data_IF_064866018626
#
_entry.id   IF_064866018626
#
_cell.length_a   1.000
_cell.length_b   1.000
_cell.length_c   1.000
_cell.angle_alpha   90.00
_cell.angle_beta   90.00
_cell.angle_gamma   90.00
#
_symmetry.space_group_name_H-M   'P 1'
#
loop_
_entity.id
_entity.type
_entity.pdbx_description
1 polymer ?
#
# COMPACT_ATOMS: atom_id res chain seq x y z
N UNK A 1 8.31 -21.86 -10.47
CA UNK A 1 8.68 -19.67 -9.91
C UNK A 1 7.45 -19.31 -10.52
N UNK A 2 7.06 -17.59 -9.90
CA UNK A 2 5.71 -17.36 -9.78
C UNK A 2 5.89 -16.85 -11.62
N UNK A 3 4.50 -16.58 -11.86
CA UNK A 3 3.89 -16.07 -13.73
C UNK A 3 3.88 -14.75 -13.39
N UNK A 4 3.34 -13.80 -12.07
CA UNK A 4 2.92 -12.74 -12.58
C UNK A 4 3.20 -11.97 -11.05
N UNK A 5 3.47 -10.67 -11.03
CA UNK A 5 3.46 -9.77 -9.89
C UNK A 5 3.03 -9.00 -10.04
N UNK A 6 1.93 -8.66 -9.46
CA UNK A 6 1.12 -7.49 -8.87
C UNK A 6 1.22 -6.34 -8.13
N UNK A 7 1.40 -5.54 -8.68
CA UNK A 7 2.29 -4.52 -7.76
C UNK A 7 1.57 -3.03 -7.65
N UNK A 8 1.46 -2.93 -6.43
CA UNK A 8 0.15 -1.96 -6.00
C UNK A 8 0.89 -0.77 -5.12
N UNK A 9 0.25 0.67 -5.39
CA UNK A 9 0.69 1.58 -4.31
C UNK A 9 -0.62 1.81 -3.30
N UNK A 10 -0.45 1.40 -1.75
CA UNK A 10 -1.12 1.71 -1.26
C UNK A 10 -2.49 3.32 -1.63
N UNK A 11 -3.25 2.88 -0.45
CA UNK A 11 -4.72 3.97 -0.63
C UNK A 11 -4.05 5.37 -0.07
N UNK A 12 -5.60 5.76 -0.44
CA UNK A 12 -5.30 7.40 0.30
C UNK A 12 -5.27 7.74 1.62
N UNK A 13 -3.84 8.41 1.83
CA UNK A 13 -3.81 8.26 3.43
C UNK A 13 -4.38 9.72 4.09
N UNK A 14 -5.07 9.51 5.37
CA UNK A 14 -5.46 10.54 5.91
C UNK A 14 -4.73 11.61 6.58
N UNK A 15 -3.77 11.75 6.29
CA UNK A 15 -2.62 13.04 6.65
C UNK A 15 -2.51 13.77 5.41
N UNK A 16 -2.74 13.23 4.23
CA UNK A 16 -2.57 14.10 3.11
C UNK A 16 -4.27 14.90 3.11
N UNK A 17 -5.20 13.97 3.44
CA UNK A 17 -6.34 14.64 3.35
C UNK A 17 -6.56 15.99 4.55
N UNK A 18 -6.19 15.73 5.90
CA UNK A 18 -6.66 16.49 6.92
C UNK A 18 -5.08 16.71 7.88
N UNK A 19 -4.48 17.77 7.18
CA UNK A 19 -3.55 18.42 8.38
C UNK A 19 -3.95 18.24 9.86
N UNK A 20 -3.16 17.99 10.25
CA UNK A 20 -3.42 17.84 12.12
C UNK A 20 -4.35 16.57 12.26
N UNK A 21 -4.78 15.95 11.60
CA UNK A 21 -6.46 14.74 11.67
C UNK A 21 -6.22 14.45 13.62
N UNK A 22 -4.95 13.83 13.62
CA UNK A 22 -4.39 13.11 14.80
C UNK A 22 -5.29 14.10 16.15
N UNK A 23 -4.76 15.15 16.06
CA UNK A 23 -5.43 16.28 17.03
C UNK A 23 -6.69 16.64 16.92
N UNK A 24 -7.03 16.29 15.79
CA UNK A 24 -9.07 16.94 16.08
C UNK A 24 -9.59 15.93 16.23
N UNK A 25 -9.09 14.41 15.55
CA UNK A 25 -9.79 13.74 16.17
C UNK A 25 -9.62 12.61 17.38
N UNK A 26 -8.73 13.30 18.00
CA UNK A 26 -8.16 12.72 19.56
C UNK A 26 -8.63 13.45 20.51
N UNK A 27 -9.08 14.66 20.71
CA UNK A 27 -9.70 16.06 21.52
C UNK A 27 -10.22 15.09 22.85
N UNK A 28 -11.33 14.54 22.38
CA UNK A 28 -12.01 14.27 23.57
C UNK A 28 -11.45 12.84 24.57
N UNK A 29 -9.83 12.31 23.84
CA UNK A 29 -9.27 11.38 25.13
C UNK A 29 -9.64 10.46 24.17
N UNK A 30 -10.29 9.66 23.12
CA UNK A 30 -10.45 8.84 22.27
C UNK A 30 -10.72 9.39 20.89
N UNK A 31 -10.67 7.92 20.18
CA UNK A 31 -10.54 8.70 18.24
C UNK A 31 -12.15 8.77 18.31
N UNK A 32 -12.22 9.97 17.44
CA UNK A 32 -13.68 10.53 16.66
C UNK A 32 -13.38 10.98 15.95
N UNK A 33 -14.12 10.20 14.39
CA UNK A 33 -14.34 10.94 13.03
C UNK A 33 -15.06 12.13 12.73
N UNK A 34 -14.16 13.07 12.08
CA UNK A 34 -14.67 14.35 11.97
C UNK A 34 -15.21 14.66 10.20
N UNK A 35 -14.81 13.38 9.89
CA UNK A 35 -14.94 13.97 8.32
C UNK A 35 -15.46 12.29 7.72
N UNK A 36 -16.85 12.04 6.82
CA UNK A 36 -16.84 10.82 6.48
C UNK A 36 -15.75 10.24 5.51
N UNK A 37 -15.18 10.77 5.08
CA UNK A 37 -13.41 10.22 4.76
C UNK A 37 -12.91 9.55 5.69
N UNK A 38 -12.92 9.96 7.10
CA UNK A 38 -12.47 8.98 8.52
C UNK A 38 -12.92 7.83 8.70
N UNK A 39 -12.31 6.84 8.83
CA UNK A 39 -12.77 5.47 9.16
C UNK A 39 -13.73 5.69 10.30
N UNK A 40 -15.16 5.52 10.19
CA UNK A 40 -16.18 5.43 11.61
C UNK A 40 -16.02 4.07 12.07
N UNK A 41 -16.41 3.21 11.01
CA UNK A 41 -17.36 1.90 11.15
C UNK A 41 -16.75 0.73 11.07
N UNK A 42 -15.37 0.63 11.57
CA UNK A 42 -14.23 -0.56 11.15
C UNK A 42 -13.50 -0.64 12.54
N UNK A 43 -13.75 -1.40 13.50
CA UNK A 43 -13.17 -1.79 14.50
C UNK A 43 -11.54 -2.21 14.35
N UNK A 44 -11.16 -1.94 12.85
CA UNK A 44 -9.87 -2.81 12.44
C UNK A 44 -8.41 -1.79 12.24
N UNK A 45 -8.71 -0.48 12.79
CA UNK A 45 -7.54 0.47 12.63
C UNK A 45 -7.05 0.79 13.26
N UNK A 46 -7.59 1.36 14.12
CA UNK A 46 -7.27 2.49 15.52
C UNK A 46 -7.39 1.77 16.95
N UNK A 47 -8.79 1.67 17.27
CA UNK A 47 -9.02 1.03 18.63
C UNK A 47 -8.15 -0.38 18.90
N UNK A 48 -8.42 -1.13 18.12
CA UNK A 48 -8.16 -2.52 17.86
C UNK A 48 -6.09 -2.97 18.01
N UNK A 49 -5.36 -2.02 16.86
CA UNK A 49 -4.36 -2.09 17.09
C UNK A 49 -3.78 -0.73 18.84
N UNK A 50 -3.56 -1.63 19.47
CA UNK A 50 -3.19 -0.99 20.68
C UNK A 50 -2.17 -0.23 20.96
N UNK A 51 -2.25 1.27 20.27
CA UNK A 51 -0.82 1.82 19.69
C UNK A 51 -1.10 2.96 20.29
N UNK A 52 -0.11 3.64 20.93
CA UNK A 52 -0.07 5.02 21.37
C UNK A 52 -0.49 6.15 20.00
N UNK A 53 -1.05 7.14 20.13
CA UNK A 53 -1.78 8.04 18.56
C UNK A 53 -0.83 8.56 17.99
N UNK A 54 0.30 9.21 19.03
CA UNK A 54 1.36 10.10 18.60
C UNK A 54 2.15 9.37 17.30
N UNK A 55 2.00 7.62 17.39
CA UNK A 55 3.10 6.63 16.66
C UNK A 55 2.18 6.96 15.14
N UNK A 56 0.88 7.20 14.83
CA UNK A 56 0.73 7.70 13.87
C UNK A 56 0.97 8.75 12.97
N UNK A 57 1.71 9.23 13.56
CA UNK A 57 1.76 10.62 13.33
C UNK A 57 3.42 10.13 11.91
N UNK A 58 3.75 9.49 12.09
CA UNK A 58 4.97 8.44 11.27
C UNK A 58 4.14 7.43 10.65
N UNK A 59 3.53 6.84 11.06
CA UNK A 59 3.01 5.81 10.31
C UNK A 59 1.24 5.97 10.23
N UNK A 60 0.87 6.87 9.38
CA UNK A 60 -0.56 7.46 9.14
C UNK A 60 -1.25 5.92 8.38
N UNK A 61 -2.66 6.46 8.59
CA UNK A 61 -4.00 5.07 8.09
C UNK A 61 -4.28 5.60 6.99
N UNK A 62 -4.78 4.34 6.05
CA UNK A 62 -5.50 5.10 4.92
C UNK A 62 -7.07 5.76 5.11
N UNK A 63 -7.29 6.22 4.34
CA UNK A 63 -9.02 7.11 4.24
C UNK A 63 -9.69 6.06 4.17
N UNK A 64 -11.08 6.46 4.26
CA UNK A 64 -12.83 5.31 3.74
C UNK A 64 -12.20 4.95 2.24
N UNK A 65 -12.07 5.93 1.74
CA UNK A 65 -12.11 6.21 0.17
C UNK A 65 -10.62 5.28 -0.47
N UNK A 66 -9.66 5.23 0.33
CA UNK A 66 -8.77 4.50 0.45
C UNK A 66 -9.12 3.04 0.45
N UNK A 67 -9.75 2.90 1.64
CA UNK A 67 -10.11 1.70 1.59
C UNK A 67 -10.84 0.85 0.18
N UNK A 68 -12.15 1.96 -0.34
CA UNK A 68 -12.75 1.56 -1.18
C UNK A 68 -12.13 1.18 -2.60
N UNK A 69 -10.93 2.38 -3.01
CA UNK A 69 -10.10 1.98 -4.13
C UNK A 69 -9.58 1.21 -4.39
N UNK A 70 -9.05 0.38 -2.70
CA UNK A 70 -8.59 -1.10 -2.48
C UNK A 70 -9.29 -1.92 -3.27
N UNK A 71 -10.19 -1.99 -2.60
CA UNK A 71 -11.72 -2.94 -2.53
C UNK A 71 -11.88 -2.85 -4.55
N UNK A 72 -11.76 -2.01 -5.08
CA UNK A 72 -11.96 -2.10 -6.20
C UNK A 72 -11.03 -2.74 -7.46
N UNK A 73 -9.75 -2.73 -7.02
CA UNK A 73 -8.73 -2.82 -7.63
C UNK A 73 -9.00 -4.60 -7.01
N UNK A 74 -9.04 -5.26 -5.50
CA UNK A 74 -9.55 -6.45 -5.84
C UNK A 74 -10.72 -7.27 -6.14
N UNK A 75 -11.71 -6.39 -6.76
CA UNK A 75 -12.74 -6.77 -7.41
C UNK A 75 -12.09 -7.18 -8.91
N UNK A 76 -11.23 -6.34 -9.45
CA UNK A 76 -10.90 -6.10 -11.02
C UNK A 76 -9.85 -7.56 -10.68
N UNK A 77 -8.99 -8.04 -9.90
CA UNK A 77 -8.61 -8.64 -9.97
C UNK A 77 -8.81 -9.98 -9.60
N UNK A 78 -10.04 -10.28 -8.90
CA UNK A 78 -11.13 -11.28 -8.92
C UNK A 78 -11.09 -11.41 -10.31
N UNK A 79 -12.33 -10.46 -11.16
CA UNK A 79 -13.12 -10.39 -12.04
C UNK A 79 -11.84 -10.78 -13.15
N UNK A 80 -10.72 -10.58 -13.23
CA UNK A 80 -9.76 -11.02 -14.07
C UNK A 80 -9.45 -12.34 -13.99
N UNK A 81 -9.59 -13.14 -12.57
CA UNK A 81 -8.93 -14.14 -12.86
C UNK A 81 -7.47 -14.35 -12.01
N UNK A 82 -6.65 -13.08 -11.45
CA UNK A 82 -5.92 -12.75 -11.31
C UNK A 82 -5.85 -12.78 -9.64
N UNK A 83 -6.35 -13.21 -8.24
CA UNK A 83 -6.39 -13.93 -7.20
C UNK A 83 -4.96 -13.83 -7.31
N UNK A 84 -4.13 -13.04 -5.67
CA UNK A 84 -2.92 -13.66 -5.33
C UNK A 84 -2.54 -14.84 -5.06
N UNK A 85 -1.54 -15.80 -5.04
CA UNK A 85 -1.42 -17.23 -3.99
C UNK A 85 -0.76 -16.33 -2.56
N UNK A 86 0.06 -15.34 -2.69
CA UNK A 86 0.57 -14.69 -1.52
C UNK A 86 1.07 -13.19 -1.81
N UNK A 87 0.77 -12.51 -0.89
CA UNK A 87 1.01 -11.45 -1.04
C UNK A 87 2.02 -10.74 0.23
N UNK A 88 3.03 -9.97 -0.50
CA UNK A 88 4.45 -9.17 0.33
C UNK A 88 3.11 -7.23 0.42
N UNK A 89 3.98 -7.19 1.79
CA UNK A 89 3.67 -5.89 1.76
C UNK A 89 4.86 -5.39 2.83
N UNK A 90 4.30 -3.73 2.68
CA UNK A 90 5.59 -2.84 3.22
C UNK A 90 5.11 -2.77 4.89
N UNK A 91 6.09 -2.62 5.62
CA UNK A 91 5.65 -2.55 6.67
C UNK A 91 4.74 -1.25 7.50
N UNK A 92 4.68 -0.51 6.88
CA UNK A 92 3.53 0.77 6.72
C UNK A 92 2.00 0.79 7.12
N UNK A 93 1.75 1.28 7.89
CA UNK A 93 0.02 0.81 8.34
C UNK A 93 -0.87 0.99 6.90
N UNK A 94 -0.75 2.06 6.24
CA UNK A 94 -1.26 2.24 5.06
C UNK A 94 -1.02 1.20 3.71
N UNK A 95 0.09 0.17 3.95
CA UNK A 95 0.41 -0.39 3.31
C UNK A 95 -0.35 -1.85 3.51
N UNK A 96 -0.25 -2.27 4.72
CA UNK A 96 -1.09 -3.42 5.04
C UNK A 96 -2.56 -3.50 5.07
N UNK A 97 -3.35 -1.99 5.15
CA UNK A 97 -4.33 -2.00 5.44
C UNK A 97 -4.97 -2.06 4.02
N UNK A 98 -4.07 -1.51 2.59
CA UNK A 98 -4.67 -1.52 1.45
C UNK A 98 -4.29 -3.14 0.87
N UNK A 99 -3.75 -3.75 1.65
CA UNK A 99 -3.46 -5.79 1.23
C UNK A 99 -4.94 -5.94 1.66
N UNK A 100 -5.05 -5.77 2.86
CA UNK A 100 -6.01 -6.60 3.38
C UNK A 100 -7.52 -6.05 2.92
N UNK A 101 -7.49 -4.94 2.49
CA UNK A 101 -9.19 -4.22 1.98
C UNK A 101 -9.06 -5.00 0.28
N UNK A 102 -7.58 -5.04 -0.17
CA UNK A 102 -8.13 -6.01 -1.36
C UNK A 102 -8.40 -7.47 -1.23
N UNK A 103 -8.41 -8.19 -0.40
CA UNK A 103 -8.38 -9.68 -0.18
C UNK A 103 -10.10 -9.43 0.47
N UNK A 104 -10.62 -8.69 1.41
CA UNK A 104 -11.82 -8.70 1.94
C UNK A 104 -12.49 -8.90 0.16
N UNK A 105 -12.19 -7.72 -0.43
CA UNK A 105 -13.08 -7.88 -1.78
C UNK A 105 -12.89 -8.72 -2.89
N UNK A 106 -11.59 -9.94 -2.29
CA UNK A 106 -12.00 -10.97 -3.28
C UNK A 106 -12.63 -11.97 -2.43
N UNK A 107 -12.55 -11.94 -1.01
CA UNK A 107 -13.43 -12.83 -0.29
C UNK A 107 -12.07 -13.88 0.03
N UNK A 108 -11.51 -13.35 0.31
CA UNK A 108 -9.69 -14.28 0.84
C UNK A 108 -8.80 -13.79 1.74
N UNK A 109 -9.59 -12.82 2.55
CA UNK A 109 -8.80 -12.27 3.79
C UNK A 109 -8.54 -13.26 5.15
N UNK A 110 -9.85 -14.75 4.76
CA UNK A 110 -8.98 -15.75 5.94
C UNK A 110 -8.40 -16.57 4.96
N UNK A 111 -8.26 -16.74 3.94
CA UNK A 111 -7.47 -17.49 3.11
C UNK A 111 -5.89 -17.09 2.78
N UNK A 112 -5.51 -16.13 2.62
CA UNK A 112 -4.12 -15.95 2.04
C UNK A 112 -3.98 -14.84 2.97
N UNK A 113 -2.52 -15.38 3.98
CA UNK A 113 -2.04 -14.48 4.57
C UNK A 113 -0.73 -13.08 4.18
N UNK A 114 -0.98 -12.64 4.63
CA UNK A 114 0.15 -10.79 4.64
C UNK A 114 1.64 -11.23 5.18
N UNK A 115 2.50 -11.26 3.95
CA UNK A 115 4.09 -11.16 4.44
C UNK A 115 4.19 -9.51 4.87
N UNK A 116 5.43 -9.05 5.87
CA UNK A 116 5.41 -7.78 5.93
C UNK A 116 6.60 -8.40 5.67
N UNK A 117 7.39 -7.38 4.88
CA UNK A 117 8.75 -7.57 3.96
C UNK A 117 9.25 -5.85 4.32
N UNK A 118 10.21 -5.80 5.21
CA UNK A 118 10.91 -4.43 5.57
C UNK A 118 11.59 -3.47 4.06
N UNK A 119 11.94 -4.56 3.44
CA UNK A 119 12.01 -4.16 2.00
C UNK A 119 11.78 -3.52 1.15
N UNK A 120 10.25 -3.60 1.08
CA UNK A 120 9.28 -2.46 0.53
C UNK A 120 9.16 -1.37 1.16
N UNK A 121 9.45 -0.91 2.37
CA UNK A 121 9.56 0.30 2.96
C UNK A 121 10.03 1.29 1.83
N UNK A 122 9.48 2.67 2.01
CA UNK A 122 10.28 3.69 0.98
C UNK A 122 11.69 3.85 1.40
N UNK A 123 11.88 5.23 0.29
CA UNK A 123 13.25 5.88 0.69
C UNK A 123 12.98 6.26 2.03
N UNK A 124 13.75 6.16 3.00
CA UNK A 124 14.41 6.67 4.78
C UNK A 124 14.07 8.37 4.38
N UNK A 125 14.66 8.93 3.80
CA UNK A 125 14.42 10.24 4.02
C UNK A 125 13.96 11.33 3.31
N UNK A 126 12.74 10.51 3.00
CA UNK A 126 11.21 10.91 2.61
C UNK A 126 10.89 11.61 4.44
N UNK A 127 11.21 11.21 5.52
CA UNK A 127 10.59 10.87 6.83
C UNK A 127 11.38 11.67 8.07
N UNK A 128 11.39 12.36 8.59
CA UNK A 128 12.09 13.30 9.44
C UNK A 128 12.24 12.76 10.56
N UNK A 129 12.14 11.05 10.58
CA UNK A 129 12.45 10.74 11.85
C UNK A 129 11.57 9.04 11.43
N UNK A 130 12.56 8.01 12.32
CA UNK A 130 12.11 6.76 11.98
C UNK A 130 10.60 6.13 12.85
N UNK A 131 9.36 6.13 11.97
CA UNK A 131 8.60 5.73 12.33
C UNK A 131 8.15 4.56 13.42
N UNK A 132 7.47 4.48 14.14
CA UNK A 132 6.99 2.99 14.82
C UNK A 132 5.86 2.25 13.81
N UNK A 133 6.72 1.42 13.44
CA UNK A 133 5.47 0.25 12.93
C UNK A 133 4.80 -0.53 14.12
N UNK A 134 3.93 -1.18 13.32
CA UNK A 134 3.36 -2.06 14.23
C UNK A 134 3.67 -3.48 14.09
N UNK A 135 3.95 -4.45 14.86
CA UNK A 135 4.69 -5.81 14.75
C UNK A 135 3.84 -7.10 13.86
N UNK A 136 4.18 -7.80 13.40
CA UNK A 136 3.32 -8.90 12.67
C UNK A 136 2.05 -9.17 13.84
N UNK A 137 2.68 -9.66 15.01
CA UNK A 137 2.02 -10.15 15.98
C UNK A 137 0.84 -8.85 16.58
N UNK A 138 1.30 -7.66 16.78
CA UNK A 138 0.18 -6.70 17.01
C UNK A 138 -1.24 -6.48 16.01
N UNK A 139 -0.30 -6.44 14.57
CA UNK A 139 -1.37 -6.52 13.74
C UNK A 139 -2.28 -7.98 13.36
N UNK A 140 -1.78 -8.97 13.75
CA UNK A 140 -2.62 -10.02 13.69
C UNK A 140 -3.58 -10.02 14.76
N UNK A 141 -3.59 -9.70 16.47
CA UNK A 141 -4.40 -8.79 17.09
C UNK A 141 -5.09 -8.39 16.79
N UNK A 142 -5.18 -7.43 15.85
CA UNK A 142 -5.93 -6.48 15.42
C UNK A 142 -6.47 -7.15 14.21
N UNK A 143 -6.87 -8.72 14.10
CA UNK A 143 -8.00 -9.35 12.99
C UNK A 143 -7.16 -9.18 11.68
N UNK A 144 -5.93 -8.48 11.33
CA UNK A 144 -5.16 -9.00 9.77
C UNK A 144 -4.70 -10.07 9.81
N UNK A 145 -5.02 -10.62 8.66
CA UNK A 145 -4.87 -12.55 8.48
C UNK A 145 -3.17 -12.19 7.96
N UNK A 146 -2.19 -11.85 9.05
CA UNK A 146 -0.67 -11.70 9.23
C UNK A 146 -0.39 -13.25 9.31
N UNK A 147 1.09 -13.70 8.10
CA UNK A 147 2.09 -14.85 8.26
C UNK A 147 2.87 -14.41 9.50
N UNK A 148 2.53 -14.62 10.43
CA UNK A 148 3.52 -14.36 11.86
C UNK A 148 4.71 -15.28 11.22
N UNK A 149 4.57 -16.34 11.02
CA UNK A 149 5.90 -17.31 10.53
C UNK A 149 6.72 -16.81 9.79
N UNK A 150 6.26 -15.73 8.83
CA UNK A 150 7.31 -15.19 7.59
C UNK A 150 8.36 -14.49 8.77
N UNK A 151 9.75 -14.93 7.72
CA UNK A 151 10.90 -14.43 8.58
C UNK A 151 11.40 -13.22 7.29
N UNK A 152 11.00 -11.58 7.33
CA UNK A 152 11.45 -10.86 6.28
C UNK A 152 13.18 -11.15 5.92
N UNK A 153 13.41 -10.58 4.40
CA UNK A 153 14.72 -10.80 3.75
C UNK A 153 15.61 -9.40 4.60
N UNK A 154 15.34 -8.53 5.54
CA UNK A 154 15.83 -7.62 6.06
C UNK A 154 14.97 -7.16 7.42
N UNK A 155 15.29 -6.23 7.85
CA UNK A 155 14.81 -5.60 9.26
C UNK A 155 14.55 -4.08 9.12
N UNK A 156 13.94 -3.55 9.43
CA UNK A 156 13.87 -1.70 8.96
C UNK A 156 15.03 -1.48 10.09
N UNK A 157 15.22 -1.72 11.21
CA UNK A 157 16.45 -1.23 11.80
C UNK A 157 17.96 -1.37 10.80
N UNK A 158 17.60 -2.76 10.13
CA UNK A 158 19.17 -2.30 9.11
C UNK A 158 18.94 -1.44 8.05
N UNK A 159 17.84 -1.33 7.52
CA UNK A 159 17.67 -0.23 6.10
C UNK A 159 17.95 1.24 7.06
N UNK A 160 17.20 1.77 8.23
CA UNK A 160 17.80 2.58 8.59
C UNK A 160 19.65 2.93 9.02
N UNK A 161 20.32 2.26 9.39
CA UNK A 161 21.19 1.93 9.28
C UNK A 161 22.29 1.99 8.65
N UNK A 162 21.77 1.54 7.23
CA UNK A 162 22.61 2.21 5.84
C UNK A 162 22.37 3.44 5.24
N UNK A 163 21.68 4.26 6.04
CA UNK A 163 21.76 5.56 5.38
C UNK A 163 21.67 5.89 3.68
N UNK A 164 20.54 4.96 3.46
CA UNK A 164 20.31 4.92 1.67
C UNK A 164 20.34 5.96 0.86
N UNK A 165 20.99 6.13 -0.11
CA UNK A 165 21.13 7.18 -1.18
C UNK A 165 19.61 6.45 -1.91
N UNK A 166 19.46 7.43 -2.48
CA UNK A 166 18.63 7.08 -4.10
C UNK A 166 18.80 5.95 -4.69
N UNK A 167 19.73 5.46 -5.04
CA UNK A 167 19.98 4.52 -5.71
C UNK A 167 20.33 3.25 -4.78
N UNK A 168 20.88 3.51 -3.60
CA UNK A 168 20.91 2.17 -2.94
C UNK A 168 19.29 1.95 -2.18
N UNK A 169 18.64 2.79 -2.57
CA UNK A 169 17.01 1.81 -2.32
C UNK A 169 16.67 1.74 -3.72
N UNK A 170 16.42 2.27 -4.76
CA UNK A 170 16.41 1.60 -6.27
C UNK A 170 16.52 0.20 -6.16
N UNK A 171 18.11 0.19 -5.93
CA UNK A 171 18.79 -1.39 -5.52
C UNK A 171 17.93 -2.13 -4.99
N UNK A 172 17.53 -1.81 -3.49
CA UNK A 172 16.89 -2.64 -2.47
C UNK A 172 15.63 -2.54 -3.15
N UNK A 173 14.88 -2.37 -3.57
CA UNK A 173 13.38 -2.45 -3.61
C UNK A 173 13.49 -3.62 -5.04
N UNK A 174 14.61 -2.98 -6.05
CA UNK A 174 14.48 -3.96 -7.47
C UNK A 174 14.83 -5.34 -6.79
N UNK A 175 15.87 -5.59 -5.98
CA UNK A 175 16.65 -6.78 -5.58
C UNK A 175 15.69 -7.59 -4.85
N UNK A 176 14.83 -7.11 -4.34
CA UNK A 176 13.43 -7.67 -3.38
C UNK A 176 12.93 -7.80 -5.06
N UNK A 177 12.31 -7.39 -5.63
CA UNK A 177 11.76 -8.22 -6.94
C UNK A 177 11.61 -9.02 -7.78
N UNK A 178 12.93 -8.95 -8.14
CA UNK A 178 13.75 -9.95 -8.89
C UNK A 178 14.08 -11.03 -7.78
N UNK A 179 13.93 -11.35 -6.60
CA UNK A 179 14.30 -12.38 -5.87
C UNK A 179 12.67 -13.04 -5.53
N UNK A 180 11.94 -11.91 -5.24
CA UNK A 180 10.22 -12.41 -5.33
C UNK A 180 10.12 -13.20 -6.65
N UNK A 181 10.57 -12.56 -8.09
CA UNK A 181 10.25 -13.39 -9.43
C UNK A 181 10.76 -14.83 -9.49
N UNK A 182 11.63 -14.73 -8.20
CA UNK A 182 12.28 -16.54 -8.29
C UNK A 182 12.14 -17.25 -7.90
N UNK A 183 11.50 -16.78 -6.51
CA UNK A 183 10.77 -17.92 -5.88
C UNK A 183 9.87 -18.95 -6.30
N UNK A 184 10.14 -20.11 -5.01
CA UNK A 184 9.28 -21.01 -4.90
C UNK A 184 8.39 -21.63 -4.18
N UNK A 185 7.43 -20.56 -4.39
CA UNK A 185 5.96 -20.75 -3.49
C UNK A 185 4.84 -21.59 -3.97
N UNK A 186 4.42 -21.99 -3.54
CA UNK A 186 2.95 -23.09 -3.93
C UNK A 186 1.90 -22.50 -4.19
N UNK A 187 1.36 -22.84 -5.58
CA UNK A 187 0.10 -22.65 -5.83
C UNK A 187 -0.52 -23.58 -6.44
N UNK A 188 -1.78 -23.58 -6.78
CA UNK A 188 -2.85 -24.02 -7.27
C UNK A 188 -2.70 -24.16 -8.94
N UNK A 189 -1.88 -23.06 -9.31
CA UNK A 189 -1.66 -22.69 -11.03
C UNK A 189 -0.39 -23.90 -11.24
N UNK A 190 -0.89 -24.52 -12.67
CA UNK A 190 0.31 -25.01 -13.33
C UNK A 190 1.85 -24.15 -14.10
N UNK A 191 1.38 -22.74 -14.45
CA UNK A 191 2.07 -21.98 -14.87
C UNK A 191 2.70 -21.07 -14.12
N UNK A 192 2.59 -21.08 -12.17
CA UNK A 192 3.65 -20.27 -11.46
C UNK A 192 2.25 -19.76 -10.59
N UNK A 193 3.31 -18.99 -9.20
CA UNK A 193 1.94 -18.37 -8.33
C UNK A 193 1.91 -17.11 -8.86
N UNK A 194 0.57 -16.19 -8.33
CA UNK A 194 0.45 -15.22 -8.34
C UNK A 194 1.12 -14.08 -7.05
N UNK A 195 1.93 -13.18 -7.14
CA UNK A 195 2.75 -12.71 -6.42
C UNK A 195 1.96 -11.40 -6.12
N UNK A 196 0.95 -11.03 -4.94
CA UNK A 196 0.92 -9.47 -5.07
C UNK A 196 1.70 -8.82 -3.51
N UNK A 197 2.08 -7.67 -4.28
CA UNK A 197 3.19 -6.76 -3.65
C UNK A 197 2.22 -5.06 -3.24
N UNK A 198 2.55 -4.72 -1.93
CA UNK A 198 1.58 -3.52 -1.81
C UNK A 198 2.64 -2.58 -1.06
N UNK A 199 3.07 -1.69 -1.75
CA UNK A 199 4.11 -0.85 -0.94
C UNK A 199 3.99 0.92 -1.51
N UNK A 200 5.02 1.23 -1.95
CA UNK A 200 4.67 3.26 -2.61
C UNK A 200 4.46 3.43 -3.66
N UNK A 201 4.53 4.39 -4.00
CA UNK A 201 4.93 5.15 -5.79
C UNK A 201 5.86 4.59 -6.11
N UNK A 202 6.49 4.67 -5.58
CA UNK A 202 8.55 4.14 -5.92
C UNK A 202 8.47 2.66 -6.14
N UNK A 203 7.59 2.30 -5.50
CA UNK A 203 7.83 0.27 -5.42
C UNK A 203 7.11 0.27 -7.07
N UNK A 204 5.88 1.06 -7.32
CA UNK A 204 5.48 0.65 -8.67
C UNK A 204 6.21 0.80 -9.67
N UNK A 205 6.65 2.28 -9.91
CA UNK A 205 7.40 3.00 -10.85
C UNK A 205 8.56 1.50 -10.86
N UNK A 206 9.62 1.59 -9.87
CA UNK A 206 10.62 0.66 -9.79
C UNK A 206 10.65 -0.45 -10.11
N UNK A 207 9.30 -1.31 -10.37
CA UNK A 207 9.41 -2.72 -10.24
C UNK A 207 8.51 -2.86 -12.03
N UNK A 208 8.03 -1.50 -12.87
CA UNK A 208 7.85 -1.45 -14.04
C UNK A 208 9.54 -0.90 -14.70
N UNK A 209 10.38 -0.91 -13.97
CA UNK A 209 11.70 -0.80 -14.32
C UNK A 209 12.83 -1.88 -13.98
N UNK A 210 11.95 -2.98 -13.08
CA UNK A 210 13.44 -4.00 -12.43
C UNK A 210 13.97 -4.98 -13.24
N UNK A 211 13.02 -4.71 -14.54
CA UNK A 211 13.19 -6.29 -15.70
C UNK A 211 13.83 -5.73 -16.64
N UNK A 212 14.04 -4.40 -16.83
CA UNK A 212 14.60 -3.99 -18.03
C UNK A 212 16.19 -4.02 -17.64
N UNK A 213 16.69 -3.74 -19.25
CA UNK A 213 18.12 -3.63 -19.29
C UNK A 213 18.26 -2.26 -19.84
N UNK A 214 18.94 -1.27 -19.40
CA UNK A 214 19.36 -1.20 -17.82
C UNK A 214 18.13 -1.15 -16.85
N UNK A 215 18.09 -1.55 -15.84
CA UNK A 215 17.79 -1.68 -15.09
C UNK A 215 16.91 -0.33 -14.29
N UNK A 216 15.50 0.53 -14.13
CA UNK A 216 15.41 1.70 -13.23
C UNK A 216 16.31 2.30 -12.62
N UNK A 217 16.81 3.17 -12.55
CA UNK A 217 17.24 4.22 -11.08
C UNK A 217 16.46 4.88 -11.19
N UNK A 218 15.83 5.57 -9.95
CA UNK A 218 15.57 6.76 -9.46
C UNK A 218 16.42 8.34 -9.40
N UNK A 219 15.81 9.42 -9.50
CA UNK A 219 16.46 10.38 -9.15
C UNK A 219 15.39 11.29 -7.83
N UNK A 220 16.38 11.71 -6.80
CA UNK A 220 15.87 12.06 -6.05
C UNK A 220 14.76 13.24 -6.16
N UNK A 221 14.45 13.95 -7.29
CA UNK A 221 13.77 15.00 -7.70
C UNK A 221 12.54 13.94 -8.13
N UNK A 222 12.63 13.17 -8.31
CA UNK A 222 11.38 12.34 -8.93
C UNK A 222 10.74 11.57 -7.52
N UNK A 223 11.52 11.43 -6.91
CA UNK A 223 10.13 10.99 -5.14
C UNK A 223 9.77 12.08 -4.83
N UNK A 224 10.02 13.22 -4.90
CA UNK A 224 9.27 14.24 -3.82
C UNK A 224 7.50 14.22 -4.71
N UNK A 225 7.92 14.12 -5.92
CA UNK A 225 6.59 14.30 -6.58
C UNK A 225 5.64 13.15 -7.37
N UNK A 226 6.55 11.93 -7.04
CA UNK A 226 6.24 10.71 -7.45
C UNK A 226 4.83 10.26 -7.75
N UNK A 227 3.92 10.75 -6.02
CA UNK A 227 2.96 10.26 -5.80
C UNK A 227 1.63 11.18 -6.77
N UNK A 228 2.22 11.98 -7.33
CA UNK A 228 0.93 12.96 -8.84
C UNK A 228 1.29 11.86 -9.88
N UNK A 229 2.35 11.05 -10.19
CA UNK A 229 2.61 10.22 -11.41
C UNK A 229 1.90 8.86 -11.27
N UNK A 230 2.09 8.40 -10.08
CA UNK A 230 1.52 7.10 -9.64
C UNK A 230 0.52 7.04 -8.61
N UNK A 231 -0.92 7.70 -9.15
CA UNK A 231 -2.24 7.94 -8.21
C UNK A 231 -2.23 6.55 -7.12
N UNK A 232 -3.03 7.36 -6.01
CA UNK A 232 -3.58 5.88 -4.95
C UNK A 232 -4.04 4.66 -5.69
N UNK A 233 -3.53 3.35 -5.02
CA UNK A 233 -3.67 2.31 -5.47
C UNK A 233 -3.29 2.01 -7.30
N UNK A 234 -2.78 2.78 -7.63
CA UNK A 234 -2.40 1.79 -9.05
C UNK A 234 -1.85 0.58 -9.00
N UNK A 235 -1.50 0.03 -10.31
CA UNK A 235 -1.30 -1.44 -9.79
C UNK A 235 -0.72 -1.61 -11.33
N UNK A 236 0.55 -1.84 -10.96
CA UNK A 236 1.19 -2.16 -12.46
C UNK A 236 1.40 -3.94 -12.48
N UNK A 237 0.66 -4.61 -13.69
CA UNK A 237 0.79 -5.80 -13.67
C UNK A 237 2.08 -6.55 -14.63
N UNK A 238 3.52 -7.52 -13.86
CA UNK A 238 4.70 -7.64 -14.55
C UNK A 238 4.48 -9.05 -14.75
N UNK A 239 4.09 -9.53 -16.33
CA UNK A 239 3.59 -11.06 -16.73
C UNK A 239 5.22 -11.65 -16.61
N UNK A 240 5.30 -12.58 -16.38
CA UNK A 240 6.54 -13.74 -17.34
C UNK A 240 6.07 -14.13 -18.61
N UNK A 241 6.68 -13.90 -19.40
CA UNK A 241 6.18 -14.78 -20.36
C UNK A 241 6.85 -15.93 -20.85
N UNK A 242 6.58 -16.66 -21.73
CA UNK A 242 6.52 -18.19 -22.30
C UNK A 242 8.79 -18.26 -22.41
N UNK A 243 9.31 -17.30 -22.80
CA UNK A 243 11.01 -17.03 -22.40
C UNK A 243 11.96 -16.87 -21.32
N UNK A 244 11.04 -16.69 -20.28
CA UNK A 244 11.00 -15.96 -19.29
C UNK A 244 11.77 -14.74 -18.85
N UNK A 245 11.32 -13.75 -19.69
CA UNK A 245 11.26 -12.54 -19.41
C UNK A 245 10.03 -11.37 -18.74
N UNK A 246 10.56 -10.79 -18.43
CA UNK A 246 9.56 -9.91 -17.06
C UNK A 246 8.82 -9.36 -18.16
N UNK A 247 7.68 -8.45 -18.49
CA UNK A 247 7.51 -7.79 -18.90
C UNK A 247 5.89 -7.07 -18.07
N UNK A 248 6.40 -5.29 -17.98
CA UNK A 248 4.86 -4.72 -17.82
C UNK A 248 3.73 -4.81 -18.84
N UNK A 249 2.63 -5.53 -18.59
CA UNK A 249 1.45 -5.76 -18.78
C UNK A 249 0.09 -4.17 -19.16
N UNK A 250 0.56 -3.53 -19.61
CA UNK A 250 -0.25 -1.82 -18.87
C UNK A 250 -2.15 -2.39 -19.36
N UNK A 251 -2.01 -3.91 -19.89
CA UNK A 251 -3.80 -3.92 -20.32
C UNK A 251 -4.16 -5.17 -19.31
N UNK A 252 -3.71 -5.67 -18.27
CA UNK A 252 -4.27 -6.20 -18.07
C UNK A 252 -5.22 -6.06 -16.54
N UNK A 253 -5.00 -4.71 -16.07
CA UNK A 253 -5.78 -3.88 -15.55
C UNK A 253 -6.67 -2.66 -15.60
N UNK A 254 -8.10 -2.21 -15.81
CA UNK A 254 -8.42 -0.69 -16.29
C UNK A 254 -8.10 0.03 -14.86
N UNK A 255 -7.85 1.13 -15.53
CA UNK A 255 -7.44 2.19 -13.84
C UNK A 255 -8.62 2.62 -13.21
N UNK A 256 -8.58 3.07 -12.37
CA UNK A 256 -9.61 3.78 -12.07
C UNK A 256 -9.31 5.71 -11.53
N UNK A 257 -10.39 5.77 -12.33
CA UNK A 257 -10.26 7.61 -12.40
C UNK A 257 -11.42 8.24 -11.77
N UNK A 258 -11.32 9.13 -10.82
CA UNK A 258 -12.65 9.80 -9.88
C UNK A 258 -11.99 11.57 -9.60
N UNK A 259 -13.04 12.14 -9.43
CA UNK A 259 -12.36 14.03 -9.27
C UNK A 259 -12.40 13.76 -7.78
N UNK A 260 -11.52 14.85 -7.27
CA UNK A 260 -11.80 15.81 -6.16
C UNK A 260 -12.74 16.59 -5.72
N UNK A 261 -13.65 15.72 -4.99
CA UNK A 261 -15.11 16.24 -4.71
C UNK A 261 -16.00 16.49 -3.09
N UNK A 262 -16.10 17.17 -2.45
CA UNK A 262 -16.74 17.16 -1.33
C UNK A 262 -18.36 17.46 -1.61
N UNK A 263 -19.21 16.62 -0.63
CA UNK A 263 -20.26 16.23 -0.29
C UNK A 263 -20.85 17.53 0.57
N UNK A 264 -19.69 18.80 1.13
CA UNK A 264 -20.08 19.76 1.85
C UNK A 264 -20.78 20.61 0.89
N UNK A 265 -22.05 21.08 1.74
CA UNK A 265 -23.27 22.06 1.31
C UNK A 265 -22.24 23.16 1.68
N UNK A 266 -22.36 24.62 0.21
CA UNK A 266 -22.06 25.25 0.46
C UNK A 266 -22.61 26.13 1.59
N UNK A 267 -22.43 26.38 2.28
CA UNK A 267 -23.11 26.93 3.58
C UNK A 267 -23.88 28.33 3.07
N UNK A 268 -22.99 29.58 2.74
CA UNK A 268 -23.04 30.39 2.20
C UNK A 268 -24.05 30.71 0.81
N UNK A 269 -23.95 29.99 0.15
CA UNK A 269 -25.14 29.42 -0.73
C UNK A 269 -26.11 28.96 -0.01
N UNK A 270 -26.19 28.20 0.68
CA UNK A 270 -27.51 27.65 0.97
C UNK A 270 -28.38 28.55 2.34
N UNK A 271 -27.40 29.10 2.78
CA UNK A 271 -28.17 30.41 3.19
C UNK A 271 -28.32 31.84 2.96
N UNK A 272 -27.92 31.91 1.82
CA UNK A 272 -27.80 33.68 1.26
C UNK A 272 -29.25 34.09 1.47
N UNK A 273 -29.26 35.34 1.78
CA UNK A 273 -30.26 36.03 1.61
C UNK A 273 -30.78 36.35 0.56
N UNK A 274 -32.19 36.91 0.19
CA UNK A 274 -32.56 36.86 -1.35
C UNK A 274 -31.87 38.99 -1.25
N UNK A 275 -31.29 39.21 -1.93
CA UNK A 275 -30.63 40.63 -2.46
C UNK A 275 -32.39 41.49 -2.55
N UNK A 276 -32.24 42.31 -1.74
CA UNK A 276 -33.61 43.22 -1.64
C UNK A 276 -33.42 44.29 -2.41
#
# INVERSE_FOLDING_TARGET
MPCRLVVMRHGERIDDLFPDWIRKSTSSGSYQAFDLNMRFFEPLVLPKLKRPFKYYEGDTIISEMGFVLAEMVGRGLLVNKSIPDIIYTSPALRCVQTAHSALKAMSKENEIKIRIEPALFEFTDLHPGQPKFATPEEFFEANFNIDIDYVPITTMDDIWKRNETVEMYSKRVQNLLQKLAKTHEWSKRSDGALILVVGHASTVDLAIGAFREPPRTLLARELINQGAKFPYCCTAIIDRTDDGRWLYNENALPPITYMNFSSKINRDFAMRERLT
#
